data_IF_830253443415
#
_entry.id   IF_830253443415
#
_cell.length_a   1.000
_cell.length_b   1.000
_cell.length_c   1.000
_cell.angle_alpha   90.00
_cell.angle_beta   90.00
_cell.angle_gamma   90.00
#
_symmetry.space_group_name_H-M   'P 1'
#
loop_
_entity.id
_entity.type
_entity.pdbx_description
1 polymer ?
#
# COMPACT_ATOMS: atom_id res chain seq x y z
N UNK A 1 31.49 -34.33 -6.88
CA UNK A 1 32.19 -33.09 -5.83
C UNK A 1 32.77 -33.88 -4.63
N UNK A 2 33.49 -35.20 -4.34
CA UNK A 2 33.68 -35.83 -3.12
C UNK A 2 34.65 -34.93 -2.40
N UNK A 3 35.52 -33.84 -3.27
CA UNK A 3 36.38 -33.13 -2.34
C UNK A 3 36.20 -31.92 -1.94
N UNK A 4 35.06 -31.14 -2.14
CA UNK A 4 35.15 -29.59 -1.78
C UNK A 4 35.37 -29.04 -0.55
N UNK A 5 36.14 -27.96 -0.37
CA UNK A 5 36.00 -27.21 0.70
C UNK A 5 34.91 -26.52 0.71
N UNK A 6 34.05 -26.26 1.77
CA UNK A 6 32.84 -26.13 2.00
C UNK A 6 32.52 -24.04 1.70
N UNK A 7 34.22 -23.74 1.48
CA UNK A 7 34.18 -22.13 1.57
C UNK A 7 35.26 -22.04 -0.06
N UNK A 8 34.41 -22.53 -1.01
CA UNK A 8 34.82 -22.30 -2.25
C UNK A 8 34.18 -21.83 -2.81
N UNK A 9 33.58 -20.91 -3.78
CA UNK A 9 32.46 -20.95 -4.68
C UNK A 9 32.53 -21.90 -5.93
N UNK A 10 31.07 -22.26 -6.22
CA UNK A 10 30.88 -22.86 -7.08
C UNK A 10 31.23 -22.95 -8.42
N UNK A 11 31.19 -21.70 -8.69
CA UNK A 11 31.04 -21.42 -10.31
C UNK A 11 31.86 -19.94 -10.39
N UNK A 12 32.64 -19.47 -11.13
CA UNK A 12 33.42 -18.20 -11.41
C UNK A 12 33.31 -18.01 -12.42
N UNK A 13 32.71 -16.88 -13.20
CA UNK A 13 33.24 -16.01 -14.87
C UNK A 13 35.50 -16.29 -14.79
N UNK A 14 35.69 -15.81 -16.07
CA UNK A 14 36.75 -16.05 -16.56
C UNK A 14 36.62 -14.27 -16.33
N UNK A 15 38.24 -13.76 -15.93
CA UNK A 15 38.37 -12.81 -15.80
C UNK A 15 38.56 -11.91 -17.28
N UNK A 16 37.63 -10.66 -17.08
CA UNK A 16 37.70 -9.67 -18.54
C UNK A 16 36.53 -10.68 -19.16
N UNK A 17 35.65 -11.53 -18.87
CA UNK A 17 34.60 -11.89 -19.67
C UNK A 17 33.13 -10.92 -19.22
N UNK A 18 32.27 -10.84 -20.39
CA UNK A 18 31.02 -10.04 -20.48
C UNK A 18 30.14 -11.11 -19.39
N UNK A 19 29.80 -11.51 -18.21
CA UNK A 19 28.83 -12.37 -17.56
C UNK A 19 27.43 -12.16 -18.40
N UNK A 20 27.05 -13.05 -19.15
CA UNK A 20 25.47 -13.19 -19.94
C UNK A 20 25.19 -14.64 -19.49
N UNK A 21 23.70 -14.44 -20.37
CA UNK A 21 22.99 -15.87 -19.48
C UNK A 21 23.87 -17.15 -20.39
N UNK A 22 24.10 -18.12 -19.61
CA UNK A 22 24.18 -19.31 -20.50
C UNK A 22 23.23 -19.81 -20.83
N UNK A 23 23.48 -20.54 -22.67
CA UNK A 23 22.32 -20.63 -23.46
C UNK A 23 22.00 -19.59 -24.44
N UNK A 24 22.35 -18.36 -24.10
CA UNK A 24 21.92 -17.49 -24.84
C UNK A 24 22.02 -17.64 -26.35
N UNK A 25 23.20 -18.06 -26.49
CA UNK A 25 23.35 -18.20 -28.36
C UNK A 25 22.71 -18.89 -28.92
N UNK A 26 21.84 -20.12 -28.55
CA UNK A 26 21.23 -21.34 -29.00
C UNK A 26 19.80 -21.25 -28.42
N UNK A 27 19.46 -19.63 -27.79
CA UNK A 27 18.31 -19.85 -28.02
C UNK A 27 17.26 -19.25 -29.85
N UNK A 28 16.54 -19.73 -30.36
CA UNK A 28 15.44 -19.00 -31.49
C UNK A 28 15.47 -17.66 -31.17
N UNK A 29 15.03 -17.04 -32.55
CA UNK A 29 14.71 -15.55 -32.80
C UNK A 29 13.42 -15.41 -32.49
N UNK A 30 12.39 -16.82 -31.78
CA UNK A 30 11.28 -15.80 -31.58
C UNK A 30 10.96 -15.60 -30.14
N UNK A 31 10.55 -14.63 -29.99
CA UNK A 31 10.65 -13.91 -28.38
C UNK A 31 9.29 -13.82 -28.03
N UNK A 32 8.72 -14.96 -27.83
CA UNK A 32 7.46 -15.08 -27.35
C UNK A 32 7.78 -15.80 -26.15
N UNK A 33 8.53 -16.03 -25.46
CA UNK A 33 8.69 -17.19 -24.50
C UNK A 33 10.26 -17.36 -24.02
N UNK A 34 11.20 -16.78 -22.71
CA UNK A 34 11.98 -17.35 -22.44
C UNK A 34 12.08 -18.37 -20.72
N UNK A 35 12.85 -19.21 -21.02
CA UNK A 35 12.63 -19.83 -19.27
C UNK A 35 13.99 -19.50 -19.04
N UNK A 36 14.14 -18.73 -17.61
CA UNK A 36 16.01 -18.65 -16.51
C UNK A 36 15.81 -19.67 -15.79
N UNK A 37 16.67 -20.49 -15.81
CA UNK A 37 17.05 -21.34 -14.31
C UNK A 37 17.51 -20.74 -13.54
N UNK A 38 17.84 -21.23 -12.71
CA UNK A 38 19.53 -20.78 -11.58
C UNK A 38 20.49 -21.46 -11.99
N UNK A 39 20.49 -22.92 -12.69
CA UNK A 39 21.64 -23.71 -12.62
C UNK A 39 21.61 -23.70 -14.21
N UNK A 40 22.90 -24.11 -14.81
CA UNK A 40 23.09 -24.50 -16.05
C UNK A 40 22.61 -26.11 -16.64
N UNK A 41 22.59 -26.90 -15.51
CA UNK A 41 21.83 -28.20 -15.95
C UNK A 41 20.63 -27.94 -15.86
N UNK A 42 19.69 -27.07 -14.90
CA UNK A 42 18.33 -27.02 -15.34
C UNK A 42 17.82 -26.63 -16.68
N UNK A 43 18.90 -25.28 -16.78
CA UNK A 43 18.31 -24.63 -18.69
C UNK A 43 18.90 -26.01 -19.58
N UNK A 44 19.36 -26.66 -19.29
CA UNK A 44 19.63 -27.41 -20.23
C UNK A 44 18.54 -28.60 -20.39
N UNK A 45 18.01 -29.18 -18.87
CA UNK A 45 16.78 -29.97 -18.50
C UNK A 45 15.62 -29.56 -19.64
N UNK A 46 15.55 -28.03 -19.19
CA UNK A 46 14.17 -27.50 -20.00
C UNK A 46 14.23 -27.62 -21.27
N UNK A 47 15.64 -27.43 -21.76
CA UNK A 47 16.21 -28.06 -23.74
C UNK A 47 15.75 -29.08 -23.69
N UNK A 48 16.16 -30.46 -23.53
CA UNK A 48 15.91 -31.73 -23.39
C UNK A 48 14.32 -32.07 -23.27
N UNK A 49 13.55 -30.97 -22.22
CA UNK A 49 11.70 -30.77 -22.72
C UNK A 49 11.76 -30.36 -24.31
N UNK A 50 12.03 -30.27 -24.84
CA UNK A 50 12.02 -29.12 -26.06
C UNK A 50 11.78 -27.65 -25.73
N UNK A 51 12.08 -27.28 -24.98
CA UNK A 51 11.93 -25.58 -24.79
C UNK A 51 13.38 -24.57 -25.64
N UNK A 52 12.86 -24.00 -26.65
CA UNK A 52 14.11 -23.72 -27.12
C UNK A 52 14.61 -22.44 -26.55
N UNK A 53 14.42 -21.58 -25.77
CA UNK A 53 14.63 -20.67 -25.10
C UNK A 53 14.58 -20.95 -23.72
N UNK A 54 15.74 -21.56 -23.49
CA UNK A 54 16.34 -22.05 -21.78
C UNK A 54 17.42 -21.68 -21.41
N UNK A 55 17.60 -20.92 -20.85
CA UNK A 55 18.88 -19.98 -20.30
C UNK A 55 19.30 -19.96 -18.73
N UNK A 56 20.51 -20.47 -18.31
CA UNK A 56 20.54 -19.86 -16.68
C UNK A 56 21.68 -18.57 -16.18
N UNK A 57 20.90 -18.05 -15.24
CA UNK A 57 21.67 -17.03 -14.82
C UNK A 57 23.50 -17.69 -14.59
N UNK A 58 24.43 -16.56 -14.60
CA UNK A 58 25.76 -17.18 -14.98
C UNK A 58 26.28 -17.74 -13.67
N UNK A 59 26.10 -17.17 -12.48
CA UNK A 59 26.60 -17.11 -10.79
C UNK A 59 25.77 -17.60 -9.99
N UNK A 60 24.84 -17.96 -10.11
CA UNK A 60 23.43 -18.36 -9.10
C UNK A 60 22.55 -17.42 -9.18
N UNK A 61 21.43 -17.54 -8.07
CA UNK A 61 20.49 -16.37 -7.86
C UNK A 61 20.94 -15.15 -7.46
N UNK A 62 21.97 -14.95 -7.02
CA UNK A 62 22.18 -13.88 -6.36
C UNK A 62 23.62 -12.63 -7.05
N UNK A 63 23.56 -13.25 -7.77
CA UNK A 63 24.50 -12.00 -8.89
C UNK A 63 23.92 -11.58 -10.02
N UNK A 64 23.77 -10.67 -9.83
CA UNK A 64 23.00 -9.44 -11.25
C UNK A 64 23.90 -9.25 -11.73
N UNK A 65 25.07 -8.85 -11.98
CA UNK A 65 26.23 -8.40 -12.81
C UNK A 65 25.97 -8.20 -14.58
N UNK A 66 24.89 -9.82 -14.79
CA UNK A 66 24.78 -10.10 -16.08
C UNK A 66 23.93 -9.47 -16.43
N UNK A 67 22.58 -8.59 -15.44
CA UNK A 67 21.44 -7.75 -16.05
C UNK A 67 21.46 -7.19 -17.42
N UNK A 68 23.05 -5.99 -17.14
CA UNK A 68 23.32 -5.05 -17.65
C UNK A 68 23.36 -5.51 -19.54
N UNK A 69 24.12 -6.62 -19.10
CA UNK A 69 24.46 -7.00 -20.73
C UNK A 69 23.53 -7.73 -21.32
N UNK A 70 22.47 -8.27 -20.87
CA UNK A 70 21.67 -9.09 -21.13
C UNK A 70 19.91 -8.65 -21.52
N UNK A 71 20.12 -6.87 -21.04
CA UNK A 71 18.68 -6.52 -20.73
C UNK A 71 18.25 -6.39 -22.18
N UNK A 72 18.66 -5.98 -22.89
CA UNK A 72 17.76 -5.09 -24.23
C UNK A 72 17.53 -6.89 -25.24
N UNK A 73 18.08 -7.71 -24.74
CA UNK A 73 18.00 -9.28 -25.57
C UNK A 73 16.47 -9.85 -24.42
N UNK A 74 16.36 -9.63 -22.91
CA UNK A 74 15.70 -10.24 -22.22
C UNK A 74 14.09 -9.45 -22.70
N UNK A 75 14.30 -8.28 -23.09
CA UNK A 75 13.26 -6.82 -23.04
C UNK A 75 12.45 -7.26 -24.55
N UNK A 76 13.19 -8.36 -25.47
CA UNK A 76 12.49 -8.59 -26.17
C UNK A 76 11.31 -9.19 -26.25
N UNK A 77 11.32 -10.67 -25.08
CA UNK A 77 10.87 -11.54 -25.12
C UNK A 77 8.96 -10.83 -24.39
N UNK A 78 7.83 -11.51 -24.78
CA UNK A 78 6.55 -10.88 -24.71
C UNK A 78 6.76 -11.75 -23.01
N UNK A 79 7.17 -12.52 -22.63
CA UNK A 79 7.69 -13.48 -21.23
C UNK A 79 8.49 -13.94 -20.78
N UNK A 80 8.75 -13.95 -20.10
CA UNK A 80 9.90 -14.51 -19.25
C UNK A 80 9.43 -15.65 -17.97
N UNK A 81 9.63 -16.94 -17.86
CA UNK A 81 8.78 -17.74 -16.76
C UNK A 81 10.27 -17.84 -15.90
N UNK A 82 10.11 -17.69 -15.23
CA UNK A 82 11.62 -18.01 -14.09
C UNK A 82 11.22 -19.34 -13.31
N UNK A 83 11.84 -20.48 -13.77
CA UNK A 83 12.31 -21.95 -13.26
C UNK A 83 13.36 -22.36 -12.33
N UNK A 84 13.36 -21.12 -11.21
CA UNK A 84 14.47 -21.34 -10.25
C UNK A 84 14.69 -22.50 -9.13
N UNK A 85 15.49 -22.52 -8.31
CA UNK A 85 15.36 -23.19 -7.11
C UNK A 85 14.82 -23.33 -6.38
N UNK A 86 13.92 -24.34 -5.80
CA UNK A 86 12.07 -23.93 -4.81
C UNK A 86 13.42 -24.88 -4.11
N UNK A 87 13.52 -23.69 -3.06
CA UNK A 87 14.09 -23.84 -1.17
C UNK A 87 13.02 -23.55 -0.18
N UNK A 88 12.55 -23.98 0.64
CA UNK A 88 11.66 -23.43 1.55
C UNK A 88 10.12 -22.89 1.63
N UNK A 89 9.88 -22.92 0.41
CA UNK A 89 8.44 -22.17 -0.03
C UNK A 89 9.01 -21.01 -0.89
N UNK A 90 10.34 -20.66 -1.51
CA UNK A 90 10.39 -19.92 -2.26
C UNK A 90 11.32 -19.87 -3.29
N UNK A 91 11.70 -19.20 -4.18
CA UNK A 91 12.42 -18.88 -5.32
C UNK A 91 13.28 -17.58 -5.57
N UNK A 92 14.35 -18.07 -4.83
CA UNK A 92 15.17 -16.27 -4.36
C UNK A 92 15.40 -15.31 -6.17
N UNK A 93 15.87 -16.11 -6.97
CA UNK A 93 15.58 -15.96 -8.15
C UNK A 93 14.47 -14.86 -9.12
N UNK A 94 13.09 -15.30 -8.31
CA UNK A 94 11.87 -14.95 -8.47
C UNK A 94 11.66 -13.75 -8.47
N UNK A 95 12.45 -13.31 -7.07
CA UNK A 95 11.81 -12.07 -5.98
C UNK A 95 12.96 -11.18 -6.67
N UNK A 96 14.26 -11.28 -7.53
CA UNK A 96 14.98 -10.91 -8.28
C UNK A 96 14.52 -10.10 -9.36
N UNK A 97 14.34 -10.98 -9.76
CA UNK A 97 14.24 -10.71 -11.52
C UNK A 97 12.45 -10.12 -11.78
N UNK A 98 11.09 -10.35 -10.79
CA UNK A 98 10.31 -9.86 -10.87
C UNK A 98 10.31 -7.98 -10.84
N UNK A 99 11.49 -7.96 -10.14
CA UNK A 99 11.47 -6.27 -9.92
C UNK A 99 12.51 -5.41 -10.52
N UNK A 100 13.02 -6.28 -11.44
CA UNK A 100 13.89 -5.68 -12.48
C UNK A 100 13.51 -5.82 -14.03
N UNK A 101 12.80 -7.07 -14.08
CA UNK A 101 12.10 -6.83 -16.08
C UNK A 101 11.00 -6.39 -16.04
N UNK A 102 10.92 -5.50 -17.34
CA UNK A 102 10.31 -4.81 -17.84
C UNK A 102 9.13 -5.85 -18.77
N UNK A 103 9.24 -6.77 -19.28
CA UNK A 103 8.54 -7.93 -19.63
C UNK A 103 7.58 -8.87 -18.57
N UNK A 104 6.79 -9.43 -18.97
CA UNK A 104 5.52 -10.36 -18.18
C UNK A 104 6.43 -11.55 -17.50
N UNK A 105 6.60 -11.71 -16.35
CA UNK A 105 7.08 -12.33 -15.60
C UNK A 105 6.32 -13.21 -14.91
N UNK A 106 6.39 -14.15 -15.07
CA UNK A 106 5.71 -15.57 -14.85
C UNK A 106 6.66 -16.60 -13.74
N UNK A 107 6.46 -17.75 -12.91
CA UNK A 107 7.02 -18.54 -12.51
C UNK A 107 6.49 -20.01 -12.10
N UNK A 108 7.19 -20.87 -11.69
CA UNK A 108 6.18 -22.10 -11.82
C UNK A 108 5.64 -22.17 -10.72
N UNK A 109 4.50 -23.13 -10.39
CA UNK A 109 4.05 -23.17 -9.13
C UNK A 109 4.45 -24.28 -8.63
N UNK A 110 5.05 -24.03 -7.06
CA UNK A 110 5.61 -25.45 -6.33
C UNK A 110 4.45 -26.78 -6.47
N UNK A 111 3.22 -26.45 -6.67
CA UNK A 111 2.98 -28.19 -6.53
C UNK A 111 3.48 -28.52 -7.57
N UNK A 112 3.89 -28.03 -9.45
CA UNK A 112 4.24 -28.03 -10.34
C UNK A 112 5.83 -29.20 -9.95
N UNK A 113 6.34 -28.66 -8.99
CA UNK A 113 7.63 -29.19 -8.98
C UNK A 113 7.70 -30.74 -8.19
N UNK A 114 6.39 -31.00 -8.12
CA UNK A 114 5.88 -32.12 -7.11
C UNK A 114 6.80 -32.81 -5.94
N UNK A 115 7.47 -31.56 -5.36
CA UNK A 115 8.37 -32.44 -4.30
C UNK A 115 9.99 -32.23 -4.66
N UNK A 116 9.74 -31.93 -5.91
CA UNK A 116 11.50 -31.01 -6.73
C UNK A 116 11.80 -29.96 -6.25
N UNK A 117 13.18 -29.92 -6.27
CA UNK A 117 14.24 -28.57 -6.03
C UNK A 117 14.28 -27.70 -7.28
N UNK A 118 14.72 -28.57 -8.11
CA UNK A 118 14.71 -27.75 -9.76
C UNK A 118 14.40 -28.38 -10.67
N UNK A 119 14.59 -28.02 -11.90
CA UNK A 119 13.81 -28.54 -13.30
C UNK A 119 14.88 -29.83 -14.00
N UNK A 120 16.17 -30.18 -13.12
CA UNK A 120 17.14 -31.36 -13.34
C UNK A 120 16.15 -32.16 -12.25
N UNK A 121 15.66 -32.30 -11.19
CA UNK A 121 15.51 -33.28 -10.77
C UNK A 121 14.21 -33.56 -11.02
N UNK A 122 13.76 -32.68 -11.51
CA UNK A 122 12.00 -33.30 -12.34
C UNK A 122 12.54 -33.72 -13.51
N UNK A 123 13.63 -33.51 -14.14
CA UNK A 123 13.65 -34.19 -15.28
C UNK A 123 13.82 -35.70 -15.08
N UNK A 124 14.72 -35.97 -14.03
CA UNK A 124 15.17 -37.21 -13.57
C UNK A 124 14.05 -38.22 -13.33
N UNK A 125 12.91 -37.75 -12.36
CA UNK A 125 12.29 -38.25 -11.52
C UNK A 125 10.53 -38.84 -12.29
N UNK A 126 10.27 -37.59 -12.94
CA UNK A 126 9.30 -37.61 -14.05
C UNK A 126 9.42 -37.34 -15.35
N UNK A 127 10.30 -36.70 -16.20
CA UNK A 127 10.87 -36.73 -17.25
C UNK A 127 10.28 -35.48 -17.87
N UNK A 128 10.26 -35.29 -19.37
CA UNK A 128 10.31 -34.04 -19.92
C UNK A 128 8.91 -33.65 -19.81
N UNK A 129 7.54 -34.50 -20.05
CA UNK A 129 6.70 -33.88 -20.10
C UNK A 129 6.50 -33.02 -18.45
N UNK A 130 6.56 -33.45 -17.62
CA UNK A 130 6.42 -32.85 -16.17
C UNK A 130 7.13 -31.16 -16.60
N UNK A 131 8.19 -30.81 -17.07
CA UNK A 131 8.88 -30.09 -17.33
C UNK A 131 8.00 -29.14 -18.55
N UNK A 132 7.03 -29.83 -19.63
CA UNK A 132 6.11 -29.05 -20.11
C UNK A 132 5.15 -28.72 -19.25
N UNK A 133 4.31 -29.51 -18.68
CA UNK A 133 3.44 -29.09 -17.56
C UNK A 133 3.27 -28.00 -16.45
N UNK A 134 5.37 -27.86 -16.28
CA UNK A 134 5.39 -26.78 -15.40
C UNK A 134 5.50 -25.38 -15.93
N UNK A 135 6.21 -25.39 -17.29
CA UNK A 135 6.14 -24.23 -18.16
C UNK A 135 4.55 -23.66 -18.74
N UNK A 136 3.53 -24.82 -19.02
CA UNK A 136 2.55 -24.47 -19.04
C UNK A 136 1.53 -23.94 -18.21
N UNK A 137 1.51 -24.34 -16.80
CA UNK A 137 1.17 -24.41 -16.06
C UNK A 137 1.30 -22.63 -15.20
N UNK A 138 2.95 -22.02 -15.55
CA UNK A 138 3.06 -20.57 -15.14
C UNK A 138 2.50 -19.76 -15.27
N UNK A 139 2.43 -19.23 -13.76
CA UNK A 139 1.37 -18.18 -13.65
C UNK A 139 1.91 -16.64 -13.55
N UNK A 140 1.50 -15.76 -13.43
CA UNK A 140 2.22 -14.49 -13.41
C UNK A 140 2.64 -14.34 -11.74
N UNK A 141 3.44 -13.33 -11.52
CA UNK A 141 3.88 -13.05 -10.19
C UNK A 141 2.92 -12.08 -9.84
N UNK A 142 2.13 -11.99 -8.46
CA UNK A 142 1.32 -11.09 -7.97
C UNK A 142 1.93 -9.98 -8.10
N UNK A 143 1.21 -8.91 -8.05
CA UNK A 143 1.81 -7.41 -7.50
C UNK A 143 1.00 -7.46 -6.20
N UNK A 144 1.67 -7.17 -5.30
CA UNK A 144 1.34 -6.60 -4.10
C UNK A 144 0.11 -6.13 -3.39
N UNK A 145 0.00 -5.10 -4.10
CA UNK A 145 -0.78 -3.66 -3.99
C UNK A 145 -2.25 -4.29 -5.25
N UNK A 146 -2.35 -5.19 -5.99
CA UNK A 146 -3.33 -5.00 -6.76
C UNK A 146 -3.67 -6.83 -6.23
N UNK A 147 -5.09 -6.64 -6.48
CA UNK A 147 -5.97 -7.79 -6.30
C UNK A 147 -6.83 -8.19 -7.54
N UNK A 148 -7.08 -9.09 -7.84
CA UNK A 148 -8.40 -9.53 -8.85
C UNK A 148 -9.60 -8.90 -7.98
N UNK A 149 -10.66 -8.25 -8.88
CA UNK A 149 -12.11 -7.43 -7.96
C UNK A 149 -12.85 -8.34 -7.71
N UNK A 150 -13.00 -9.80 -8.56
CA UNK A 150 -14.02 -10.73 -8.01
C UNK A 150 -13.12 -11.17 -6.67
N UNK A 151 -12.11 -10.90 -5.84
CA UNK A 151 -11.59 -11.49 -4.67
C UNK A 151 -11.90 -10.28 -3.83
N UNK A 152 -12.64 -9.09 -3.99
CA UNK A 152 -12.88 -8.20 -3.60
C UNK A 152 -13.83 -8.21 -2.53
N UNK A 153 -14.34 -8.38 -1.23
CA UNK A 153 -15.23 -9.10 -0.62
C UNK A 153 -16.31 -7.96 -0.90
N UNK A 154 -17.80 -8.77 -0.82
CA UNK A 154 -18.77 -7.61 -1.14
C UNK A 154 -19.51 -7.42 -0.16
N UNK A 155 -19.20 -5.99 0.08
CA UNK A 155 -19.39 -5.49 1.49
C UNK A 155 -21.17 -4.54 0.94
N UNK A 156 -22.38 -5.01 1.90
CA UNK A 156 -23.76 -3.88 1.79
C UNK A 156 -23.07 -2.62 2.16
N UNK A 157 -22.94 -1.43 0.92
CA UNK A 157 -22.99 -0.13 1.29
C UNK A 157 -23.80 0.39 2.24
N UNK A 158 -24.87 0.17 2.20
CA UNK A 158 -25.84 0.33 2.92
C UNK A 158 -25.79 0.37 4.29
N UNK A 159 -25.64 -0.90 5.08
CA UNK A 159 -25.21 -1.40 6.44
C UNK A 159 -23.84 -1.18 6.76
N UNK A 160 -22.81 -0.32 6.06
CA UNK A 160 -22.13 0.25 6.83
C UNK A 160 -22.14 1.39 7.64
N UNK A 161 -20.80 1.19 8.99
CA UNK A 161 -21.64 2.60 10.06
C UNK A 161 -20.78 3.59 9.13
N UNK A 162 -21.58 4.54 9.51
CA UNK A 162 -21.76 6.22 9.20
C UNK A 162 -22.06 6.79 10.08
N UNK A 163 -21.12 8.14 10.14
CA UNK A 163 -21.48 9.44 10.90
C UNK A 163 -22.52 9.97 10.05
N UNK A 164 -23.52 10.59 10.72
CA UNK A 164 -24.79 11.31 10.86
C UNK A 164 -23.76 13.15 10.79
N UNK A 165 -24.04 13.69 9.64
CA UNK A 165 -24.35 14.98 9.49
C UNK A 165 -24.84 16.15 10.76
N UNK A 166 -25.87 15.42 11.00
CA UNK A 166 -27.07 16.00 11.80
C UNK A 166 -28.07 17.25 10.71
N UNK A 167 -27.78 17.32 9.46
CA UNK A 167 -28.73 17.61 8.24
C UNK A 167 -28.90 16.58 7.54
N UNK A 168 -30.40 16.75 7.72
CA UNK A 168 -31.11 15.27 7.32
C UNK A 168 -31.54 15.22 6.14
N UNK A 169 -31.60 16.53 5.35
CA UNK A 169 -31.43 16.25 4.04
C UNK A 169 -30.59 15.71 3.11
N UNK A 170 -28.86 16.45 3.90
CA UNK A 170 -27.99 15.77 3.72
C UNK A 170 -27.52 13.97 3.81
N UNK A 171 -27.97 13.54 4.80
CA UNK A 171 -28.07 12.13 5.52
C UNK A 171 -28.67 11.74 4.51
N UNK A 172 -29.92 12.10 4.77
CA UNK A 172 -30.54 11.15 3.54
C UNK A 172 -29.98 11.26 1.98
N UNK A 173 -29.49 11.80 1.59
CA UNK A 173 -28.77 12.14 0.16
C UNK A 173 -27.81 11.03 0.33
N UNK A 174 -26.76 10.86 1.33
CA UNK A 174 -25.38 10.19 1.71
C UNK A 174 -26.07 8.18 2.28
N UNK A 175 -27.45 8.25 2.05
CA UNK A 175 -27.85 7.00 2.98
C UNK A 175 -27.74 6.58 4.09
N UNK A 176 -27.54 7.40 4.56
CA UNK A 176 -27.20 8.03 6.29
C UNK A 176 -26.54 8.43 6.53
N UNK A 177 -25.44 9.29 6.10
CA UNK A 177 -24.21 9.66 6.96
C UNK A 177 -23.17 9.67 6.01
N UNK A 178 -22.10 10.06 6.30
CA UNK A 178 -20.62 9.98 5.77
C UNK A 178 -20.08 8.42 6.46
N UNK A 179 -19.83 7.39 5.09
CA UNK A 179 -19.07 6.39 6.25
C UNK A 179 -17.82 6.51 6.61
N UNK A 180 -17.40 5.69 7.88
CA UNK A 180 -16.65 6.05 8.60
C UNK A 180 -15.57 5.24 7.42
N UNK A 181 -14.30 5.65 7.69
CA UNK A 181 -12.78 5.33 6.71
C UNK A 181 -12.67 5.88 5.42
N UNK A 182 -13.57 7.02 5.05
CA UNK A 182 -13.90 7.57 4.01
C UNK A 182 -13.27 8.99 4.18
N UNK A 183 -13.40 9.50 2.97
CA UNK A 183 -12.72 10.96 2.92
C UNK A 183 -14.01 12.03 2.33
N UNK A 184 -14.06 13.03 3.02
CA UNK A 184 -15.31 13.68 2.18
C UNK A 184 -14.07 15.41 2.43
N UNK A 185 -14.49 15.99 1.21
CA UNK A 185 -14.20 16.83 0.70
C UNK A 185 -15.27 17.99 0.73
N UNK A 186 -15.04 19.08 1.26
CA UNK A 186 -16.21 20.18 1.30
C UNK A 186 -15.39 21.56 0.44
N UNK A 187 -15.64 22.05 -0.59
CA UNK A 187 -15.47 22.69 -1.54
C UNK A 187 -16.54 23.86 -1.19
N UNK A 188 -16.08 25.27 -1.95
CA UNK A 188 -16.70 26.24 -2.18
C UNK A 188 -16.35 27.60 -1.74
N UNK A 189 -16.63 28.94 -2.29
CA UNK A 189 -15.90 30.13 -2.05
C UNK A 189 -15.78 30.36 -0.95
N UNK A 190 -14.71 31.40 -0.66
CA UNK A 190 -14.65 31.94 0.35
C UNK A 190 -15.88 33.00 1.40
N UNK A 191 -16.39 32.31 2.53
CA UNK A 191 -17.44 33.11 2.82
C UNK A 191 -18.71 31.90 2.77
N UNK A 192 -18.63 31.10 2.27
CA UNK A 192 -19.76 30.10 2.25
C UNK A 192 -20.16 29.23 3.34
N UNK A 193 -19.16 29.38 4.43
CA UNK A 193 -19.84 28.29 5.61
C UNK A 193 -19.42 27.21 6.06
N UNK A 194 -18.14 27.00 4.94
CA UNK A 194 -17.40 25.47 4.81
C UNK A 194 -16.99 25.21 6.48
N UNK A 195 -16.20 26.13 6.70
CA UNK A 195 -15.61 25.75 8.20
C UNK A 195 -16.79 26.11 9.09
N UNK A 196 -17.69 26.49 9.48
CA UNK A 196 -19.56 26.45 9.93
C UNK A 196 -20.00 25.33 9.62
N UNK A 197 -19.96 24.64 8.70
CA UNK A 197 -20.68 23.01 8.18
C UNK A 197 -19.47 22.21 8.77
N UNK A 198 -18.07 22.13 8.44
CA UNK A 198 -17.03 21.31 8.95
C UNK A 198 -17.49 21.38 10.68
N UNK A 199 -17.22 22.26 11.35
CA UNK A 199 -17.58 22.38 13.06
C UNK A 199 -18.95 22.10 13.56
N UNK A 200 -19.82 22.06 12.43
CA UNK A 200 -21.39 21.32 12.99
C UNK A 200 -21.04 19.89 12.75
N UNK A 201 -20.27 19.20 11.54
CA UNK A 201 -20.35 17.89 11.97
C UNK A 201 -19.64 17.04 12.68
N UNK A 202 -18.68 18.39 12.96
CA UNK A 202 -17.67 17.54 14.53
C UNK A 202 -18.16 17.81 15.45
N UNK A 203 -19.78 19.00 16.11
CA UNK A 203 -20.34 18.63 16.85
C UNK A 203 -21.36 17.59 16.85
N UNK A 204 -21.46 17.46 15.97
CA UNK A 204 -22.63 16.35 15.48
C UNK A 204 -22.01 14.86 15.97
N UNK A 205 -21.19 14.47 15.70
CA UNK A 205 -19.97 13.87 15.67
C UNK A 205 -19.81 12.92 17.39
N UNK A 206 -19.32 14.41 18.21
CA UNK A 206 -19.29 14.41 19.55
C UNK A 206 -20.66 14.11 20.11
N UNK A 207 -22.09 14.76 20.00
CA UNK A 207 -23.84 14.11 20.25
C UNK A 207 -23.66 12.39 20.00
N UNK A 208 -22.95 11.91 18.81
CA UNK A 208 -22.99 10.33 18.70
C UNK A 208 -21.96 9.55 19.05
N UNK A 209 -21.26 9.98 20.56
CA UNK A 209 -20.55 10.10 21.12
C UNK A 209 -19.17 9.20 20.81
N UNK A 210 -18.58 10.13 19.20
CA UNK A 210 -16.94 9.69 18.99
C UNK A 210 -16.43 10.65 19.40
N UNK A 211 -15.44 10.23 19.88
CA UNK A 211 -14.01 10.95 19.56
C UNK A 211 -13.67 11.56 18.38
N UNK A 212 -13.17 12.60 18.95
CA UNK A 212 -12.64 13.55 17.30
C UNK A 212 -11.44 14.07 17.72
N UNK A 213 -10.82 14.56 16.57
CA UNK A 213 -9.59 15.26 16.43
C UNK A 213 -9.98 15.99 15.55
N UNK A 214 -9.46 17.37 15.72
CA UNK A 214 -9.55 18.51 14.73
C UNK A 214 -8.68 19.59 14.52
N UNK A 215 -7.87 19.77 13.04
CA UNK A 215 -6.73 20.86 12.67
C UNK A 215 -7.17 22.26 12.32
N UNK A 216 -7.13 22.95 12.52
CA UNK A 216 -7.20 24.58 11.99
C UNK A 216 -6.28 25.13 11.88
N UNK A 217 -5.45 25.33 10.06
CA UNK A 217 -4.59 25.84 9.53
C UNK A 217 -4.82 27.56 9.70
N UNK A 218 -6.41 27.67 9.38
CA UNK A 218 -6.53 29.73 9.79
C UNK A 218 -6.96 30.16 11.05
N UNK A 219 -7.14 29.64 12.15
CA UNK A 219 -8.01 29.85 13.25
C UNK A 219 -6.58 29.67 14.50
N UNK A 220 -6.73 30.66 15.38
CA UNK A 220 -5.69 30.47 16.53
C UNK A 220 -6.84 29.50 17.16
N UNK A 221 -6.13 28.30 18.14
CA UNK A 221 -6.76 27.42 19.25
C UNK A 221 -7.81 27.92 19.85
N UNK A 222 -7.35 29.49 20.50
CA UNK A 222 -8.56 29.74 21.56
C UNK A 222 -10.00 30.75 20.48
N UNK A 223 -9.15 31.17 19.01
CA UNK A 223 -10.95 31.28 18.06
C UNK A 223 -11.68 29.97 17.83
N UNK A 224 -11.12 29.05 17.86
CA UNK A 224 -11.76 27.61 17.19
C UNK A 224 -12.10 27.09 18.72
N UNK A 225 -11.57 27.49 19.91
CA UNK A 225 -12.65 26.86 20.32
C UNK A 225 -13.85 27.83 21.27
N UNK A 226 -13.55 28.96 21.04
CA UNK A 226 -14.93 30.07 20.98
C UNK A 226 -16.16 29.80 19.89
N UNK A 227 -15.76 29.44 18.99
CA UNK A 227 -16.20 29.17 17.55
C UNK A 227 -17.07 28.19 17.92
N UNK A 228 -16.46 26.90 18.15
CA UNK A 228 -17.39 25.87 18.98
C UNK A 228 -18.37 25.68 19.91
N UNK A 229 -17.69 26.42 20.86
CA UNK A 229 -18.89 26.94 22.02
C UNK A 229 -19.80 28.04 22.05
N UNK A 230 -19.60 28.59 21.13
CA UNK A 230 -20.57 29.44 20.51
C UNK A 230 -21.94 28.65 20.06
N UNK A 231 -21.76 27.49 19.15
CA UNK A 231 -22.35 26.99 18.29
C UNK A 231 -23.10 25.45 19.22
N UNK A 232 -22.16 25.20 20.16
CA UNK A 232 -22.50 24.48 21.24
C UNK A 232 -23.90 25.11 22.17
N UNK A 233 -24.08 26.65 22.77
CA UNK A 233 -24.50 27.02 23.32
C UNK A 233 -25.74 27.39 22.90
N UNK A 234 -25.99 27.51 21.32
CA UNK A 234 -27.12 27.84 21.14
C UNK A 234 -27.54 29.22 21.37
N UNK A 235 -28.83 29.79 20.46
CA UNK A 235 -29.17 31.23 20.52
C UNK A 235 -29.69 31.78 22.55
N UNK A 236 -30.48 30.55 23.07
CA UNK A 236 -30.98 30.65 24.67
C UNK A 236 -29.49 31.27 25.56
N UNK A 237 -28.49 30.89 25.61
CA UNK A 237 -27.50 30.55 26.34
C UNK A 237 -26.30 32.05 25.74
N UNK A 238 -26.36 32.53 24.73
CA UNK A 238 -25.87 33.78 24.57
C UNK A 238 -26.33 34.78 24.84
N UNK A 239 -25.52 35.62 25.85
CA UNK A 239 -25.60 37.16 26.20
C UNK A 239 -25.35 38.46 25.13
N UNK A 240 -26.08 38.99 24.34
CA UNK A 240 -25.74 40.25 23.67
C UNK A 240 -25.63 41.22 24.91
N UNK A 241 -24.55 42.04 24.32
CA UNK A 241 -23.97 43.24 25.15
C UNK A 241 -23.47 44.48 24.19
N UNK A 242 -23.15 45.51 24.50
CA UNK A 242 -22.55 46.70 24.32
C UNK A 242 -21.38 46.72 24.42
N UNK A 243 -20.55 46.94 23.77
CA UNK A 243 -18.94 47.47 23.98
C UNK A 243 -18.99 48.54 23.79
N UNK A 244 -17.62 48.92 24.29
CA UNK A 244 -17.22 50.75 24.46
C UNK A 244 -17.83 51.42 23.46
N UNK A 245 -17.75 50.81 21.99
CA UNK A 245 -18.00 51.63 21.08
C UNK A 245 -19.51 51.93 20.91
N UNK A 246 -19.96 51.22 21.31
CA UNK A 246 -22.25 50.71 20.90
C UNK A 246 -21.87 50.22 20.55
N UNK A 247 -21.16 48.64 19.52
CA UNK A 247 -21.72 47.69 18.97
C UNK A 247 -22.05 46.54 19.73
N UNK A 248 -22.89 46.08 19.21
CA UNK A 248 -22.98 44.64 19.73
C UNK A 248 -22.19 43.86 19.65
N UNK A 249 -21.97 43.03 20.70
CA UNK A 249 -21.62 42.26 20.74
C UNK A 249 -22.00 40.95 21.48
N UNK A 250 -21.52 39.72 21.45
CA UNK A 250 -21.82 38.70 22.27
C UNK A 250 -20.83 37.91 23.15
N UNK A 251 -21.00 37.26 24.33
CA UNK A 251 -20.37 36.25 25.07
C UNK A 251 -21.30 35.16 25.56
N UNK A 252 -20.69 34.39 26.44
CA UNK A 252 -21.56 33.19 27.30
C UNK A 252 -20.83 33.77 28.58
N UNK A 253 -21.73 33.25 29.16
CA UNK A 253 -21.36 32.79 30.95
C UNK A 253 -20.10 32.08 30.92
N UNK A 254 -19.46 32.19 32.02
CA UNK A 254 -18.61 31.55 32.64
C UNK A 254 -19.08 30.46 33.10
N UNK A 255 -20.03 30.28 33.72
CA UNK A 255 -20.98 28.82 33.70
C UNK A 255 -21.53 27.83 32.45
N UNK A 256 -21.56 28.67 31.72
CA UNK A 256 -21.81 28.01 30.55
C UNK A 256 -20.92 27.74 29.69
N UNK A 257 -19.53 28.58 29.92
CA UNK A 257 -18.24 27.93 29.04
C UNK A 257 -17.60 26.26 29.89
N UNK A 258 -17.34 26.47 31.06
CA UNK A 258 -17.53 25.56 32.08
C UNK A 258 -18.10 24.12 31.80
N UNK A 259 -19.77 24.33 31.32
CA UNK A 259 -20.71 23.34 31.00
C UNK A 259 -20.36 22.81 30.16
N UNK A 260 -19.91 23.31 28.86
CA UNK A 260 -19.30 23.34 27.60
C UNK A 260 -18.23 22.37 27.53
N UNK A 261 -17.48 22.99 28.49
CA UNK A 261 -15.98 22.58 28.44
C UNK A 261 -16.12 20.63 28.82
N UNK A 262 -17.03 20.81 30.20
CA UNK A 262 -16.89 19.56 30.76
C UNK A 262 -17.86 18.24 29.70
N UNK A 263 -18.78 18.83 28.80
CA UNK A 263 -19.31 18.41 27.76
C UNK A 263 -18.86 17.55 27.07
N UNK A 264 -17.69 18.29 26.33
CA UNK A 264 -16.58 17.50 25.08
C UNK A 264 -15.31 17.18 25.46
N UNK A 265 -15.14 17.33 27.13
CA UNK A 265 -13.67 16.92 27.99
C UNK A 265 -13.61 15.64 27.53
N UNK A 266 -12.18 15.39 27.42
CA UNK A 266 -11.27 13.56 26.65
C UNK A 266 -12.53 13.25 25.42
N UNK A 267 -12.88 14.11 24.83
CA UNK A 267 -13.98 13.47 23.39
C UNK A 267 -13.66 14.37 21.90
N UNK A 268 -13.21 16.33 22.43
CA UNK A 268 -12.89 16.43 21.55
C UNK A 268 -11.10 17.00 21.77
N UNK A 269 -10.06 16.81 20.17
CA UNK A 269 -8.99 16.74 20.90
C UNK A 269 -8.87 18.04 19.37
N UNK A 270 -7.53 19.09 19.72
CA UNK A 270 -7.33 20.21 18.58
C UNK A 270 -5.76 20.14 18.46
N UNK A 271 -5.34 19.89 17.30
CA UNK A 271 -4.02 20.34 17.02
C UNK A 271 -3.51 21.67 17.72
N UNK A 272 -2.58 21.48 18.54
CA UNK A 272 -1.89 22.87 19.21
C UNK A 272 -0.87 23.52 18.25
N UNK A 273 -1.63 24.99 17.44
CA UNK A 273 -0.86 25.96 16.21
C UNK A 273 0.56 26.54 17.29
N UNK A 274 0.36 26.24 18.50
CA UNK A 274 1.44 27.27 19.14
C UNK A 274 3.08 26.60 19.07
N UNK A 275 3.01 24.81 18.71
CA UNK A 275 4.15 24.16 18.77
C UNK A 275 4.49 24.14 17.23
N UNK A 276 5.23 25.19 17.14
CA UNK A 276 5.78 25.80 15.63
C UNK A 276 6.95 26.75 15.77
N UNK A 277 8.27 26.17 16.00
CA UNK A 277 9.67 26.70 16.15
C UNK A 277 10.37 25.77 16.49
N UNK A 278 11.27 24.89 15.77
CA UNK A 278 12.34 24.84 16.16
C UNK A 278 12.49 23.23 16.14
N UNK A 279 11.33 21.94 16.00
CA UNK A 279 11.66 21.06 15.82
C UNK A 279 11.15 20.34 14.70
N UNK A 280 11.37 19.15 14.05
CA UNK A 280 10.99 18.63 12.54
C UNK A 280 9.74 18.45 12.39
N UNK A 281 8.95 19.79 11.36
CA UNK A 281 7.81 19.44 11.07
C UNK A 281 6.92 18.02 10.97
N UNK A 282 6.55 17.44 12.42
CA UNK A 282 5.96 15.85 12.23
C UNK A 282 4.79 16.47 10.86
N UNK A 283 4.48 15.03 10.13
CA UNK A 283 3.32 15.21 8.92
C UNK A 283 2.09 15.01 10.04
N UNK A 284 0.70 15.83 9.69
CA UNK A 284 -0.23 15.92 10.25
C UNK A 284 -0.97 14.80 10.03
N UNK A 285 -0.45 13.49 8.95
CA UNK A 285 -1.05 12.27 9.08
C UNK A 285 -0.27 11.30 9.73
N UNK A 286 1.04 11.87 10.53
CA UNK A 286 1.55 10.89 11.65
C UNK A 286 1.07 11.40 13.15
N UNK A 287 0.28 12.84 13.32
CA UNK A 287 -0.46 13.27 14.31
C UNK A 287 -1.69 12.44 14.50
N UNK A 288 -2.57 12.28 12.86
CA UNK A 288 -3.79 11.66 13.08
C UNK A 288 -3.68 10.23 13.47
N UNK A 289 -2.95 9.48 12.81
CA UNK A 289 -2.37 8.07 13.65
C UNK A 289 -2.08 7.95 14.80
N UNK A 290 -1.71 8.63 15.37
CA UNK A 290 -0.98 8.72 16.72
C UNK A 290 -2.01 9.16 18.04
N UNK A 291 -3.24 10.19 17.86
CA UNK A 291 -4.49 10.77 17.83
C UNK A 291 -5.45 9.40 17.88
N UNK A 292 -5.90 8.75 16.41
CA UNK A 292 -6.43 7.65 16.82
C UNK A 292 -5.39 5.93 17.60
N UNK A 293 -4.82 6.05 17.50
CA UNK A 293 -3.88 4.94 18.42
C UNK A 293 -4.19 5.39 19.64
N UNK A 294 -3.57 6.51 20.00
CA UNK A 294 -3.72 6.71 21.19
C UNK A 294 -5.00 7.03 22.54
N UNK A 295 -6.09 7.64 21.87
CA UNK A 295 -7.25 8.42 22.61
C UNK A 295 -8.42 7.83 21.80
N UNK A 296 -8.33 7.16 20.79
CA UNK A 296 -9.67 6.04 19.82
C UNK A 296 -10.39 7.16 18.96
N UNK A 297 -9.72 8.33 18.33
CA UNK A 297 -10.40 8.98 17.52
C UNK A 297 -10.64 8.50 16.53
N UNK A 298 -12.42 8.99 15.54
CA UNK A 298 -12.80 8.17 14.45
C UNK A 298 -12.89 9.68 13.61
#
# INVERSE_FOLDING_TARGET
>A
DFNREKDKNKEWCEANCKPILFGMAQCNNKFDKLVITEGQIDSLSVAEAGIENAVSVPTGAKGFTWIPYCWDWINRFEEVIVFGDHEAGRITLLDELSSRLKCRVKHVLEEDYRGCKDANEILQKYGAEQIRVCIKNAVNVPIKSVIELSEVENVDIFKLPKLRTGIRQLDRLLYGGLPFGGVALISGKPGEGKSTFASQILINALYQGHKCFAYSGELPNYLFRAWIDFQLAGRNHITEYQNKWGDRNYTLSDTNREMIADWYRGKCFLYDNRIVEGDEKESILKIVEEVVQQYGAK
#
